data_IF_786735143707
#
_entry.id   IF_786735143707
#
_cell.length_a   1.000
_cell.length_b   1.000
_cell.length_c   1.000
_cell.angle_alpha   90.00
_cell.angle_beta   90.00
_cell.angle_gamma   90.00
#
_symmetry.space_group_name_H-M   'P 1'
#
loop_
_entity.id
_entity.type
_entity.pdbx_description
1 polymer ?
#
# COMPACT_ATOMS: atom_id res chain seq x y z
N UNK A 1 -7.46 -3.40 -63.01
CA UNK A 1 -8.24 -1.90 -63.40
C UNK A 1 -9.10 -1.50 -61.93
N UNK A 2 -8.91 -0.73 -61.46
CA UNK A 2 -9.06 -0.62 -60.07
C UNK A 2 -10.69 0.62 -60.29
N UNK A 3 -11.82 -0.23 -60.08
CA UNK A 3 -13.07 0.12 -59.70
C UNK A 3 -12.86 1.49 -58.89
N UNK A 4 -13.54 2.57 -59.93
CA UNK A 4 -13.82 3.70 -59.10
C UNK A 4 -15.75 3.97 -58.54
N UNK A 5 -15.56 3.74 -57.60
CA UNK A 5 -16.99 3.67 -56.61
C UNK A 5 -18.22 4.82 -56.78
N UNK A 6 -19.28 4.93 -57.37
CA UNK A 6 -20.07 5.91 -57.97
C UNK A 6 -19.37 6.87 -56.14
N UNK A 7 -19.91 8.32 -56.80
CA UNK A 7 -20.03 9.44 -56.10
C UNK A 7 -21.21 9.51 -54.70
N UNK A 8 -21.79 8.81 -55.30
CA UNK A 8 -22.63 8.15 -53.89
C UNK A 8 -22.68 7.22 -52.86
N UNK A 9 -22.01 6.35 -53.55
CA UNK A 9 -21.54 5.28 -52.44
C UNK A 9 -20.57 6.04 -51.59
N UNK A 10 -19.45 6.74 -52.22
CA UNK A 10 -18.42 7.74 -51.71
C UNK A 10 -19.08 8.51 -50.55
N UNK A 11 -19.75 9.26 -50.74
CA UNK A 11 -20.76 10.02 -49.59
C UNK A 11 -21.20 8.92 -48.77
N UNK A 12 -22.02 7.84 -49.10
CA UNK A 12 -22.17 6.85 -47.67
C UNK A 12 -21.17 6.30 -47.05
N UNK A 13 -20.19 5.91 -47.56
CA UNK A 13 -18.82 5.59 -46.93
C UNK A 13 -17.90 6.48 -46.03
N UNK A 14 -17.85 7.56 -46.73
CA UNK A 14 -17.79 8.78 -45.85
C UNK A 14 -18.86 9.22 -44.31
N UNK A 15 -20.10 9.33 -44.65
CA UNK A 15 -20.91 9.24 -43.35
C UNK A 15 -20.99 7.57 -42.44
N UNK A 16 -20.49 6.72 -43.09
CA UNK A 16 -20.27 5.82 -41.86
C UNK A 16 -19.02 5.84 -41.28
N UNK A 17 -18.03 6.16 -42.38
CA UNK A 17 -16.24 6.84 -41.16
C UNK A 17 -16.86 8.13 -40.59
N UNK A 18 -17.50 9.22 -40.57
CA UNK A 18 -18.13 9.60 -39.67
C UNK A 18 -18.39 9.35 -38.55
N UNK A 19 -19.70 8.43 -38.50
CA UNK A 19 -19.97 7.39 -36.95
C UNK A 19 -19.40 6.97 -36.42
N UNK A 20 -18.57 6.05 -37.12
CA UNK A 20 -17.23 5.02 -36.69
C UNK A 20 -16.52 5.71 -35.65
N UNK A 21 -15.98 6.99 -36.44
CA UNK A 21 -15.27 7.63 -35.73
C UNK A 21 -15.78 8.57 -34.16
N UNK A 22 -16.69 9.08 -34.38
CA UNK A 22 -17.68 9.53 -33.61
C UNK A 22 -17.84 8.52 -32.23
N UNK A 23 -18.36 7.23 -32.68
CA UNK A 23 -18.19 6.15 -31.61
C UNK A 23 -17.04 5.66 -31.14
N UNK A 24 -15.90 5.93 -31.88
CA UNK A 24 -14.70 5.40 -31.31
C UNK A 24 -14.58 6.46 -29.99
N UNK A 25 -14.54 7.62 -30.73
CA UNK A 25 -13.94 8.73 -29.47
C UNK A 25 -15.15 8.66 -28.58
N UNK A 26 -16.40 8.38 -28.51
CA UNK A 26 -17.16 8.21 -27.46
C UNK A 26 -17.43 6.75 -26.78
N UNK A 27 -16.97 5.88 -27.05
CA UNK A 27 -16.45 4.45 -26.56
C UNK A 27 -15.11 4.99 -25.76
N UNK A 28 -14.03 5.96 -25.64
CA UNK A 28 -13.27 5.93 -24.98
C UNK A 28 -12.96 6.65 -23.83
N UNK A 29 -14.19 7.78 -24.21
CA UNK A 29 -15.19 8.55 -22.80
C UNK A 29 -15.66 7.82 -21.81
N UNK A 30 -16.47 6.74 -22.24
CA UNK A 30 -16.90 5.78 -20.75
C UNK A 30 -16.06 5.43 -20.16
N UNK A 31 -14.96 4.48 -20.50
CA UNK A 31 -13.72 3.92 -19.91
C UNK A 31 -13.43 4.58 -18.97
N UNK A 32 -13.14 5.66 -18.67
CA UNK A 32 -12.54 6.66 -17.67
C UNK A 32 -13.70 6.90 -16.51
N UNK A 33 -14.62 6.87 -16.60
CA UNK A 33 -15.32 7.63 -15.64
C UNK A 33 -15.69 6.01 -14.81
N UNK A 34 -15.38 5.30 -14.92
CA UNK A 34 -16.27 3.54 -14.58
C UNK A 34 -14.33 3.44 -13.16
N UNK A 35 -13.30 3.52 -13.65
CA UNK A 35 -12.15 3.67 -12.64
C UNK A 35 -12.05 4.45 -11.49
N UNK A 36 -12.64 5.91 -12.27
CA UNK A 36 -12.59 7.11 -10.47
C UNK A 36 -13.85 7.08 -9.94
N UNK A 37 -15.07 6.22 -10.19
CA UNK A 37 -15.87 6.14 -9.42
C UNK A 37 -15.79 4.82 -8.33
N UNK A 38 -14.75 3.92 -8.76
CA UNK A 38 -14.11 2.51 -7.78
C UNK A 38 -13.17 3.09 -7.16
N UNK A 39 -12.79 3.77 -7.34
CA UNK A 39 -11.75 4.47 -6.15
C UNK A 39 -12.45 5.23 -5.42
N UNK A 40 -13.09 6.13 -5.47
CA UNK A 40 -14.20 7.13 -4.67
C UNK A 40 -15.31 6.37 -3.68
N UNK A 41 -15.40 5.34 -4.16
CA UNK A 41 -16.43 4.49 -3.70
C UNK A 41 -16.06 2.91 -2.75
N UNK A 42 -14.20 3.54 -2.18
CA UNK A 42 -13.29 2.72 -1.17
C UNK A 42 -14.27 2.96 0.08
N UNK A 43 -14.98 2.45 0.56
CA UNK A 43 -16.06 3.09 1.87
C UNK A 43 -15.24 3.51 2.81
N UNK A 44 -15.00 4.91 3.36
CA UNK A 44 -14.90 4.95 4.90
C UNK A 44 -14.71 3.81 5.43
N UNK A 45 -15.01 2.55 5.63
CA UNK A 45 -14.96 1.72 6.11
C UNK A 45 -14.01 1.13 5.97
N UNK A 46 -13.48 0.96 4.45
CA UNK A 46 -12.31 -0.24 3.73
C UNK A 46 -10.90 0.79 4.20
N UNK A 47 -11.09 1.82 4.12
CA UNK A 47 -9.42 2.63 4.80
C UNK A 47 -9.57 2.89 6.50
N UNK A 48 -10.48 2.50 6.79
CA UNK A 48 -10.33 2.64 8.15
C UNK A 48 -10.23 1.37 8.67
N UNK A 49 -10.31 0.13 7.94
CA UNK A 49 -9.57 -1.63 8.33
C UNK A 49 -8.52 -1.11 7.96
N UNK A 50 -7.38 -0.94 6.60
CA UNK A 50 -6.70 -0.87 6.10
C UNK A 50 -5.37 -0.19 6.83
N UNK A 51 -6.02 0.95 8.32
CA UNK A 51 -5.46 1.84 8.54
C UNK A 51 -5.15 0.90 10.32
N UNK A 52 -6.00 -0.32 10.55
CA UNK A 52 -6.41 -0.77 12.06
C UNK A 52 -5.57 -2.24 11.90
N UNK A 53 -5.60 -2.40 10.28
CA UNK A 53 -4.25 -3.45 10.33
C UNK A 53 -2.87 -3.38 9.72
N UNK A 54 -2.26 -2.04 10.05
CA UNK A 54 -1.44 -1.39 10.10
C UNK A 54 -0.79 -1.34 11.58
N UNK A 55 -2.12 -0.75 12.64
CA UNK A 55 -1.54 -0.83 13.96
C UNK A 55 -1.38 -2.37 14.71
N UNK A 56 -1.53 -2.77 14.15
CA UNK A 56 -1.78 -4.65 14.61
C UNK A 56 -0.52 -5.53 13.71
N UNK A 57 0.64 -4.60 13.22
CA UNK A 57 1.52 -5.28 12.27
C UNK A 57 3.06 -5.42 13.29
N UNK A 58 3.33 -6.70 13.41
CA UNK A 58 4.53 -7.10 14.07
C UNK A 58 5.38 -7.66 13.07
N UNK A 59 6.51 -7.68 12.50
CA UNK A 59 7.21 -7.57 11.12
C UNK A 59 8.39 -8.66 11.56
N UNK A 60 8.89 -8.95 12.68
CA UNK A 60 9.99 -9.85 12.97
C UNK A 60 8.86 -11.18 13.99
N UNK A 61 7.93 -10.49 14.24
CA UNK A 61 7.36 -11.65 15.14
C UNK A 61 7.39 -11.57 16.65
N UNK A 62 8.54 -10.59 17.60
CA UNK A 62 8.48 -10.74 18.99
C UNK A 62 7.53 -10.79 19.71
N UNK A 63 6.51 -9.78 19.37
CA UNK A 63 5.43 -9.65 19.62
C UNK A 63 4.96 -8.21 20.46
N UNK A 64 6.21 -7.01 19.56
CA UNK A 64 6.33 -5.96 19.97
C UNK A 64 5.61 -5.72 18.63
N UNK A 65 4.40 -4.31 18.38
CA UNK A 65 4.09 -4.11 16.92
C UNK A 65 5.42 -3.24 16.43
N UNK A 66 5.57 -3.04 15.31
CA UNK A 66 6.32 -1.80 14.74
C UNK A 66 6.13 -0.88 14.76
N UNK A 67 5.23 -0.40 15.40
CA UNK A 67 4.63 1.29 16.14
C UNK A 67 5.49 1.79 17.29
N UNK A 68 5.69 0.33 18.16
CA UNK A 68 5.52 0.19 19.66
C UNK A 68 7.72 0.25 19.30
N UNK A 69 7.87 -0.68 18.46
CA UNK A 69 9.37 -0.64 18.41
C UNK A 69 10.07 0.78 17.76
N UNK A 70 9.48 1.54 17.14
CA UNK A 70 9.80 2.70 17.02
C UNK A 70 9.63 3.74 18.34
N UNK A 71 9.19 3.46 19.13
CA UNK A 71 9.19 4.49 20.61
C UNK A 71 10.15 3.73 21.34
N UNK A 72 10.60 2.23 21.20
CA UNK A 72 11.35 1.82 21.76
C UNK A 72 12.44 1.91 21.21
N UNK A 73 12.97 2.52 20.27
CA UNK A 73 14.10 2.28 18.55
C UNK A 73 14.83 1.54 18.81
N UNK A 74 13.99 0.04 18.64
CA UNK A 74 14.13 -1.19 17.85
C UNK A 74 13.99 -1.56 16.79
N UNK A 75 14.78 -2.35 15.85
CA UNK A 75 14.47 -2.63 14.83
C UNK A 75 13.42 -3.76 14.36
N UNK A 76 12.57 -2.96 13.65
CA UNK A 76 11.33 -3.65 13.48
C UNK A 76 11.32 -4.80 12.50
N UNK A 77 12.61 -5.55 12.25
CA UNK A 77 12.49 -6.69 11.11
C UNK A 77 13.55 -7.79 11.88
N UNK A 78 13.97 -7.27 13.24
CA UNK A 78 14.67 -7.82 14.27
C UNK A 78 13.91 -8.36 15.28
N UNK A 79 13.58 -9.04 15.75
CA UNK A 79 13.48 -9.71 17.16
C UNK A 79 13.94 -9.48 18.47
N UNK A 80 15.38 -9.55 18.19
CA UNK A 80 16.61 -8.98 18.84
C UNK A 80 17.31 -8.46 18.39
N UNK A 81 17.34 -6.63 18.62
CA UNK A 81 17.78 -5.54 18.08
C UNK A 81 19.55 -5.61 17.87
N UNK A 82 20.06 -6.23 19.52
CA UNK A 82 21.22 -5.82 19.77
C UNK A 82 22.14 -7.19 19.73
N UNK A 83 21.40 -8.50 19.45
CA UNK A 83 21.92 -9.83 19.15
C UNK A 83 22.50 -10.58 20.29
N UNK A 84 21.52 -9.84 21.39
CA UNK A 84 22.03 -11.45 22.97
C UNK A 84 21.45 -12.09 22.96
N UNK A 85 20.71 -12.25 21.88
CA UNK A 85 19.65 -13.60 22.21
C UNK A 85 18.41 -13.91 23.03
N UNK A 86 18.12 -12.30 23.50
CA UNK A 86 16.81 -12.51 23.97
C UNK A 86 16.09 -11.17 23.19
N UNK A 87 14.72 -11.50 23.15
CA UNK A 87 13.55 -10.64 21.97
C UNK A 87 13.79 -9.05 22.78
N UNK A 88 13.68 -8.07 22.12
CA UNK A 88 12.96 -6.51 22.54
C UNK A 88 11.57 -6.71 23.52
N UNK A 89 10.61 -7.28 22.72
CA UNK A 89 9.55 -7.55 24.34
C UNK A 89 9.98 -7.73 25.15
N UNK A 90 10.71 -9.00 25.49
CA UNK A 90 11.05 -9.87 26.46
C UNK A 90 12.18 -8.77 26.96
N UNK A 91 12.71 -7.80 26.61
CA UNK A 91 14.21 -7.06 27.55
C UNK A 91 13.28 -6.20 27.89
N UNK A 92 11.99 -5.46 27.47
CA UNK A 92 11.24 -4.34 27.90
C UNK A 92 10.31 -4.67 28.80
N UNK A 93 9.62 -6.01 28.42
CA UNK A 93 8.77 -6.63 30.26
C UNK A 93 9.53 -7.10 31.31
N UNK A 94 10.83 -7.09 30.93
CA UNK A 94 12.16 -7.23 32.47
C UNK A 94 12.49 -6.36 32.67
N UNK A 95 11.99 -4.91 32.10
CA UNK A 95 13.01 -3.40 32.36
C UNK A 95 13.84 -3.58 32.07
N UNK A 96 14.82 -4.20 30.88
CA UNK A 96 16.01 -4.32 30.28
C UNK A 96 15.73 -3.36 29.56
N UNK A 97 17.46 -3.13 28.43
CA UNK A 97 17.55 -2.12 27.58
C UNK A 97 17.95 -3.09 26.43
N UNK A 98 16.93 -2.96 25.65
CA UNK A 98 16.87 -3.82 24.04
C UNK A 98 17.71 -3.36 23.39
N UNK A 99 18.26 -2.37 23.79
CA UNK A 99 19.70 -1.40 22.24
C UNK A 99 21.21 -1.89 23.02
N UNK A 100 21.31 -2.68 23.85
CA UNK A 100 22.37 -2.80 24.79
C UNK A 100 22.06 -4.44 24.96
N UNK A 101 23.55 -5.04 24.55
CA UNK A 101 23.56 -6.46 24.60
C UNK A 101 23.82 -7.06 25.72
N UNK A 102 23.22 -8.21 26.50
CA UNK A 102 23.08 -8.67 27.67
C UNK A 102 24.65 -9.51 28.08
N UNK A 103 25.15 -8.86 29.27
CA UNK A 103 24.39 -9.11 30.88
C UNK A 103 24.05 -7.62 30.95
N UNK A 104 24.82 -6.73 29.84
CA UNK A 104 24.69 -5.18 30.46
C UNK A 104 23.59 -4.28 30.28
N UNK A 105 22.76 -4.68 29.75
CA UNK A 105 21.43 -4.32 29.54
C UNK A 105 20.42 -3.71 30.78
N UNK A 106 20.82 -4.23 31.79
CA UNK A 106 19.95 -3.63 33.12
C UNK A 106 19.78 -2.25 32.83
N UNK A 107 18.95 -2.05 33.05
CA UNK A 107 18.51 -0.65 33.42
C UNK A 107 19.08 -0.65 35.21
N UNK A 108 19.98 0.10 35.16
CA UNK A 108 19.86 0.65 36.58
C UNK A 108 19.38 1.94 36.63
N UNK A 109 18.47 1.67 38.29
CA UNK A 109 17.92 2.87 38.45
C UNK A 109 19.09 3.95 39.08
N UNK A 110 20.36 4.39 38.58
CA UNK A 110 20.74 5.25 38.88
C UNK A 110 21.06 6.16 38.23
N UNK A 111 19.88 6.95 37.63
CA UNK A 111 20.76 8.67 37.07
C UNK A 111 21.58 9.40 38.28
N UNK A 112 22.42 8.99 38.80
CA UNK A 112 23.54 9.96 39.63
C UNK A 112 23.97 10.74 38.66
#
# INVERSE_FOLDING_TARGET
MAYLPNKKILFLLFFILLIFVGWFYFSDYKNKQAEYVAYKEKSPLVVAMDQTSQLDKDSDGDGLKDWEELLWKTDSNKADTDGDGTNDNEEITLNRNPLKAGPNDKISDKED
#
